data_IF_152557289991
#
_entry.id   IF_152557289991
#
_cell.length_a   1.000
_cell.length_b   1.000
_cell.length_c   1.000
_cell.angle_alpha   90.00
_cell.angle_beta   90.00
_cell.angle_gamma   90.00
#
_symmetry.space_group_name_H-M   'P 1'
#
loop_
_entity.id
_entity.type
_entity.pdbx_description
1 polymer ?
#
# COMPACT_ATOMS: atom_id res chain seq x y z
N UNK A 1 48.53 -24.25 -10.04
CA UNK A 1 48.20 -23.38 -8.90
C UNK A 1 47.21 -23.16 -8.72
N UNK A 2 46.26 -22.72 -7.80
CA UNK A 2 45.08 -22.14 -7.89
C UNK A 2 45.37 -20.84 -7.06
N UNK A 3 45.08 -20.00 -8.31
CA UNK A 3 45.18 -18.27 -7.48
C UNK A 3 44.17 -17.78 -6.41
N UNK A 4 44.46 -17.86 -5.19
CA UNK A 4 43.89 -17.41 -4.10
C UNK A 4 43.94 -15.96 -4.39
N UNK A 5 42.50 -15.22 -5.08
CA UNK A 5 41.79 -14.02 -5.23
C UNK A 5 41.81 -13.40 -4.05
N UNK A 6 42.40 -12.59 -3.33
CA UNK A 6 41.93 -11.65 -1.63
C UNK A 6 41.16 -10.87 -2.10
N UNK A 7 39.78 -11.27 -1.79
CA UNK A 7 38.64 -10.64 -1.79
C UNK A 7 38.65 -9.45 -0.63
N UNK A 8 38.65 -8.08 -0.52
CA UNK A 8 38.84 -7.44 0.30
C UNK A 8 37.52 -7.18 1.14
N UNK A 9 37.64 -7.62 2.59
CA UNK A 9 36.52 -7.60 3.57
C UNK A 9 35.35 -7.09 3.13
N UNK A 10 35.68 -5.65 2.77
CA UNK A 10 35.24 -4.88 2.66
C UNK A 10 33.98 -4.88 1.27
N UNK A 11 34.24 -5.85 0.43
CA UNK A 11 33.13 -6.46 -0.48
C UNK A 11 32.22 -7.74 0.20
N UNK A 12 33.10 -8.10 0.85
CA UNK A 12 32.36 -9.48 1.53
C UNK A 12 31.16 -8.98 2.42
N UNK A 13 31.20 -7.92 3.24
CA UNK A 13 30.04 -7.28 4.08
C UNK A 13 29.52 -5.95 3.12
N UNK A 14 29.83 -5.84 2.51
CA UNK A 14 28.68 -4.55 1.33
C UNK A 14 27.68 -5.33 0.54
N UNK A 15 27.83 -6.32 -0.27
CA UNK A 15 27.10 -7.05 -0.73
C UNK A 15 25.82 -7.25 0.15
N UNK A 16 25.74 -8.16 1.51
CA UNK A 16 24.69 -8.61 2.19
C UNK A 16 23.72 -7.18 2.77
N UNK A 17 24.31 -5.92 3.02
CA UNK A 17 23.87 -5.24 3.56
C UNK A 17 23.23 -4.31 2.54
N UNK A 18 23.35 -4.26 1.42
CA UNK A 18 22.92 -3.58 0.54
C UNK A 18 21.84 -4.54 0.30
N UNK A 19 21.71 -5.60 -0.14
CA UNK A 19 20.89 -6.42 -0.36
C UNK A 19 19.65 -6.38 0.35
N UNK A 20 19.86 -6.36 1.84
CA UNK A 20 18.74 -6.73 3.02
C UNK A 20 18.07 -4.99 2.88
N UNK A 21 18.93 -3.82 2.77
CA UNK A 21 18.39 -2.51 2.62
C UNK A 21 17.30 -2.74 1.21
N UNK A 22 17.62 -2.95 0.64
CA UNK A 22 16.32 -3.34 -0.53
C UNK A 22 15.09 -3.71 -0.54
N UNK A 23 15.41 -5.13 0.28
CA UNK A 23 13.94 -5.63 0.81
C UNK A 23 13.34 -4.88 1.98
N UNK A 24 14.16 -4.34 2.81
CA UNK A 24 13.05 -3.72 3.70
C UNK A 24 12.18 -2.89 3.06
N UNK A 25 13.14 -1.97 2.18
CA UNK A 25 12.19 -0.72 1.59
C UNK A 25 11.27 -1.06 0.72
N UNK A 26 11.78 -2.40 -0.07
CA UNK A 26 10.67 -2.95 -1.11
C UNK A 26 9.32 -4.20 -0.35
N UNK A 27 8.75 -3.25 0.92
CA UNK A 27 7.74 -3.60 1.62
C UNK A 27 6.58 -3.70 0.49
N UNK A 28 6.25 -4.55 -0.50
CA UNK A 28 4.87 -4.63 -1.12
C UNK A 28 3.85 -4.96 -0.46
N UNK A 29 3.06 -3.85 0.56
CA UNK A 29 2.08 -3.70 1.02
C UNK A 29 0.84 -3.76 0.52
N UNK A 30 0.37 -5.03 0.33
CA UNK A 30 -0.84 -5.89 -0.63
C UNK A 30 -1.73 -5.52 0.22
N UNK A 31 -2.81 -4.44 -0.25
CA UNK A 31 -4.01 -4.59 0.65
C UNK A 31 -4.41 -5.59 1.33
N UNK A 32 -4.87 -5.86 2.50
CA UNK A 32 -5.01 -6.71 3.37
C UNK A 32 -6.93 -6.45 2.67
N UNK A 33 -7.11 -5.64 2.32
CA UNK A 33 -8.70 -5.86 1.44
C UNK A 33 -8.82 -5.23 0.40
N UNK A 34 -9.76 -6.23 -0.03
CA UNK A 34 -10.07 -5.23 -1.57
C UNK A 34 -10.95 -4.09 -1.48
N UNK A 35 -10.19 -3.65 -2.73
CA UNK A 35 -11.26 -2.21 -3.11
C UNK A 35 -13.07 -2.29 -2.77
N UNK A 36 -13.27 -3.82 -3.12
CA UNK A 36 -15.04 -3.77 -3.34
C UNK A 36 -15.31 -4.24 -1.83
N UNK A 37 -14.66 -4.71 -0.56
CA UNK A 37 -14.77 -5.11 0.02
C UNK A 37 -15.48 -3.94 1.17
N UNK A 38 -16.55 -4.79 1.67
CA UNK A 38 -17.19 -3.81 2.55
C UNK A 38 -16.66 -3.23 4.14
N UNK A 39 -16.26 -2.58 4.54
CA UNK A 39 -15.56 -1.70 5.72
C UNK A 39 -16.11 -1.51 6.63
N UNK A 40 -17.51 -0.98 6.69
CA UNK A 40 -18.51 -1.29 7.86
C UNK A 40 -19.75 -2.12 7.41
N UNK A 41 -20.28 -2.07 8.57
CA UNK A 41 -21.97 -3.35 8.45
C UNK A 41 -22.77 -2.31 7.85
N UNK A 42 -22.78 -0.82 7.67
CA UNK A 42 -23.45 -0.44 6.96
C UNK A 42 -23.54 0.08 5.63
N UNK A 43 -22.29 -0.70 5.24
CA UNK A 43 -21.80 -0.19 3.41
C UNK A 43 -23.01 -1.44 2.68
N UNK A 44 -23.31 -2.77 3.26
CA UNK A 44 -24.05 -3.59 3.11
C UNK A 44 -25.20 -2.69 2.47
N UNK A 45 -25.80 -2.24 3.99
CA UNK A 45 -27.09 -1.34 3.34
C UNK A 45 -27.44 -0.27 2.68
N UNK A 46 -26.17 0.61 2.60
CA UNK A 46 -26.37 1.26 1.82
C UNK A 46 -26.45 1.14 0.44
N UNK A 47 -25.62 -0.31 0.10
CA UNK A 47 -25.60 -0.93 -1.07
C UNK A 47 -27.33 -1.03 -1.68
N UNK A 48 -28.08 -1.46 -0.98
CA UNK A 48 -29.25 -2.36 -1.34
C UNK A 48 -30.28 -1.15 -1.40
N UNK A 49 -30.12 0.36 -0.81
CA UNK A 49 -30.95 1.23 -0.88
C UNK A 49 -30.11 1.69 -2.11
N UNK A 50 -29.33 1.43 -2.73
CA UNK A 50 -28.43 2.07 -3.63
C UNK A 50 -27.59 3.81 -3.75
N UNK A 51 -27.53 3.98 -2.19
CA UNK A 51 -26.62 4.89 -1.49
C UNK A 51 -25.22 5.03 -1.08
N UNK A 52 -24.50 3.76 -2.35
CA UNK A 52 -23.17 3.56 -2.09
C UNK A 52 -21.98 4.67 -2.38
N UNK A 53 -21.44 5.03 -1.36
CA UNK A 53 -20.32 5.91 -1.59
C UNK A 53 -19.07 5.44 -1.48
N UNK A 54 -18.68 5.44 -2.63
CA UNK A 54 -16.95 5.16 -3.23
C UNK A 54 -16.41 5.62 -2.34
N UNK A 55 -15.01 4.79 -1.90
CA UNK A 55 -14.56 4.80 -0.71
C UNK A 55 -13.85 6.03 -0.60
N UNK A 56 -12.60 6.25 -1.81
CA UNK A 56 -12.14 7.38 -2.51
C UNK A 56 -11.89 8.21 -3.40
N UNK A 57 -11.63 9.42 -3.76
CA UNK A 57 -11.65 10.03 -4.52
C UNK A 57 -10.16 10.66 -4.54
N UNK A 58 -9.96 11.52 -6.16
CA UNK A 58 -8.85 12.01 -6.47
C UNK A 58 -8.84 13.18 -5.89
N UNK A 59 -7.45 14.12 -5.29
CA UNK A 59 -8.12 15.71 -5.07
C UNK A 59 -7.52 15.92 -6.70
N UNK A 60 -7.50 16.94 -7.17
CA UNK A 60 -6.95 18.25 -7.82
C UNK A 60 -5.30 17.96 -8.05
N UNK A 61 -4.80 17.36 -7.08
CA UNK A 61 -3.50 17.02 -7.38
C UNK A 61 -2.81 15.65 -7.95
N UNK A 62 -4.41 14.72 -7.97
CA UNK A 62 -4.30 13.28 -8.73
C UNK A 62 -3.99 12.15 -7.32
N UNK A 63 -4.06 12.88 -6.02
CA UNK A 63 -3.31 12.10 -4.82
C UNK A 63 -4.66 11.27 -4.48
N UNK A 64 -4.72 10.08 -4.24
CA UNK A 64 -6.03 9.48 -4.04
C UNK A 64 -6.64 9.75 -2.23
N UNK A 65 -7.58 10.25 -2.00
CA UNK A 65 -7.99 10.84 -0.74
C UNK A 65 -9.68 9.89 0.06
N UNK A 66 -9.37 10.07 1.09
CA UNK A 66 -10.85 9.09 1.34
C UNK A 66 -11.99 10.11 1.20
N UNK A 67 -13.06 9.22 0.88
CA UNK A 67 -13.95 9.98 0.71
C UNK A 67 -15.28 10.39 1.90
N UNK A 68 -14.37 11.09 2.78
CA UNK A 68 -15.59 11.35 3.82
C UNK A 68 -16.21 12.47 4.04
N UNK A 69 -16.64 12.97 3.27
CA UNK A 69 -17.76 13.82 2.14
C UNK A 69 -18.79 13.30 2.44
N UNK A 70 -18.81 12.68 1.43
CA UNK A 70 -19.96 11.41 1.26
C UNK A 70 -20.56 10.28 2.24
N UNK A 71 -19.68 10.38 2.97
CA UNK A 71 -20.26 9.49 4.30
C UNK A 71 -20.28 10.11 5.22
N UNK A 72 -19.84 11.14 5.83
CA UNK A 72 -20.09 12.02 6.86
C UNK A 72 -21.38 13.20 7.13
N UNK A 73 -21.88 13.62 5.52
CA UNK A 73 -22.55 15.09 5.24
C UNK A 73 -24.14 14.26 5.40
N UNK A 74 -24.80 15.22 5.57
CA UNK A 74 -26.24 14.33 4.96
C UNK A 74 -26.73 13.91 3.39
N UNK A 75 -27.37 13.38 2.91
CA UNK A 75 -27.47 12.79 1.11
C UNK A 75 -28.93 14.37 1.05
N UNK A 76 -28.97 14.87 0.22
CA UNK A 76 -29.58 15.42 -0.21
C UNK A 76 -30.46 14.88 -1.14
#
# INVERSE_FOLDING_TARGET
MARKRNIPAACVLGLPVLTVGVFVLGGCQRSLFSDTADRTPFDRYDRIQNQYAVPFVYDEYGTRVPNLRARLLPRD
#
